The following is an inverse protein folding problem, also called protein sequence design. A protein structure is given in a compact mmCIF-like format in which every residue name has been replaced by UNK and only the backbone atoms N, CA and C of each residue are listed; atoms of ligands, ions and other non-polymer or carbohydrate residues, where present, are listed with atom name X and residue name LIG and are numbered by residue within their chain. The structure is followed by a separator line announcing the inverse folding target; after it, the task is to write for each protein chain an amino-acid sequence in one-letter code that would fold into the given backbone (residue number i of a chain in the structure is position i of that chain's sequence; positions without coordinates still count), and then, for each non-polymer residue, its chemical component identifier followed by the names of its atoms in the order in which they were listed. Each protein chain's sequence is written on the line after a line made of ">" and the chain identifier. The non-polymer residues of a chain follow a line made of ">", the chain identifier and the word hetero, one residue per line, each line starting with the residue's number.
data_IF_633744826263
#
_entry.id   IF_633744826263
#
_cell.length_a   1.000
_cell.length_b   1.000
_cell.length_c   1.000
_cell.angle_alpha   90.00
_cell.angle_beta   90.00
_cell.angle_gamma   90.00
#
_symmetry.space_group_name_H-M   'P 1'
#
loop_
_entity.id
_entity.type
_entity.pdbx_description
1 polymer ?
#
# COMPACT_ATOMS: atom_id res chain seq x y z
N UNK A 1 -12.91 20.24 9.51
CA UNK A 1 -12.15 20.18 8.46
C UNK A 1 -10.87 19.33 8.09
N UNK A 2 -11.10 18.58 6.82
CA UNK A 2 -9.33 18.10 6.23
C UNK A 2 -8.49 18.70 5.67
N UNK A 3 -8.26 20.41 6.20
CA UNK A 3 -7.36 20.86 6.08
C UNK A 3 -7.19 21.22 4.39
N UNK A 4 -6.03 21.16 3.57
CA UNK A 4 -5.88 21.93 2.34
C UNK A 4 -6.38 21.26 1.15
N UNK A 5 -5.84 19.79 1.33
CA UNK A 5 -6.48 18.46 0.46
C UNK A 5 -8.20 18.60 0.41
N UNK A 6 -8.76 18.88 1.09
CA UNK A 6 -10.50 18.79 0.83
C UNK A 6 -10.45 19.89 0.18
N UNK A 7 -10.07 20.36 -0.48
CA UNK A 7 -10.47 21.32 -1.91
C UNK A 7 -9.78 21.82 -2.54
N UNK A 8 -8.51 20.50 -3.19
CA UNK A 8 -7.73 20.15 -3.90
C UNK A 8 -8.61 19.24 -5.22
N UNK A 9 -9.17 19.60 -6.02
CA UNK A 9 -9.91 19.07 -6.98
C UNK A 9 -9.54 18.60 -8.10
N UNK A 10 -8.03 18.89 -7.98
CA UNK A 10 -6.55 18.68 -9.79
C UNK A 10 -5.55 18.32 -9.10
N UNK A 11 -5.24 17.16 -9.73
CA UNK A 11 -4.47 16.06 -9.71
C UNK A 11 -2.69 17.10 -9.57
N UNK A 12 -3.23 18.45 -10.38
CA UNK A 12 -1.95 19.00 -10.41
C UNK A 12 -1.39 20.08 -8.99
N UNK A 13 -2.86 20.73 -8.69
CA UNK A 13 -2.80 20.95 -7.01
C UNK A 13 -2.14 20.38 -6.12
N UNK A 14 -2.71 18.83 -5.96
CA UNK A 14 -2.27 17.82 -4.72
C UNK A 14 -0.45 17.43 -5.29
N UNK A 15 0.01 17.62 -6.37
CA UNK A 15 1.19 16.99 -7.20
C UNK A 15 2.27 18.67 -6.62
N UNK A 16 1.62 19.44 -6.91
CA UNK A 16 2.64 21.02 -6.50
C UNK A 16 2.67 21.29 -5.02
N UNK A 17 1.58 20.45 -3.72
CA UNK A 17 1.39 20.23 -2.39
C UNK A 17 2.34 19.38 -1.84
N UNK A 18 2.35 17.88 -3.08
CA UNK A 18 3.36 17.04 -2.02
C UNK A 18 5.02 17.52 -2.54
N UNK A 19 4.73 18.48 -3.85
CA UNK A 19 5.89 18.73 -3.76
C UNK A 19 6.90 19.66 -3.30
N UNK A 20 6.10 20.63 -2.19
CA UNK A 20 6.16 22.17 -1.30
C UNK A 20 6.61 21.30 0.09
N UNK A 21 5.86 20.06 0.52
CA UNK A 21 5.70 19.17 1.67
C UNK A 21 6.93 18.76 1.26
N UNK A 22 7.27 17.67 1.03
CA UNK A 22 8.50 16.83 0.58
C UNK A 22 10.23 18.10 0.60
N UNK A 23 9.84 19.07 0.07
CA UNK A 23 11.21 20.10 -0.12
C UNK A 23 10.95 21.22 1.14
N UNK A 24 10.14 21.00 2.30
CA UNK A 24 10.18 21.29 3.22
C UNK A 24 10.95 20.81 4.78
N UNK A 25 11.89 21.68 5.16
CA UNK A 25 12.78 20.20 5.96
C UNK A 25 11.78 20.29 7.44
N UNK A 26 11.04 20.93 7.47
CA UNK A 26 10.15 20.35 9.17
C UNK A 26 8.95 19.72 9.23
N UNK A 27 8.33 20.07 7.69
CA UNK A 27 6.96 18.85 7.22
C UNK A 27 7.43 17.32 7.28
N UNK A 28 8.33 16.77 6.44
CA UNK A 28 8.51 15.41 6.74
C UNK A 28 9.37 15.44 8.17
N UNK A 29 10.06 15.78 8.63
CA UNK A 29 10.59 15.79 10.06
C UNK A 29 9.59 15.44 10.68
N UNK A 30 8.64 16.29 11.07
CA UNK A 30 7.66 16.55 12.31
C UNK A 30 6.74 15.12 12.23
N UNK A 31 6.02 15.26 10.65
CA UNK A 31 5.65 13.55 10.48
C UNK A 31 6.41 12.27 10.79
N UNK A 32 7.73 12.43 10.58
CA UNK A 32 8.86 11.17 10.68
C UNK A 32 8.51 10.74 12.66
N UNK A 33 8.53 11.92 13.20
CA UNK A 33 8.85 12.22 14.65
C UNK A 33 7.59 11.28 15.25
N UNK A 34 6.23 12.44 14.47
CA UNK A 34 4.91 11.29 15.00
C UNK A 34 5.10 10.12 15.10
N UNK A 35 5.56 9.46 13.66
CA UNK A 35 5.24 8.24 13.26
C UNK A 35 6.10 7.57 14.12
N UNK A 36 7.28 7.88 14.81
CA UNK A 36 8.41 7.27 15.43
C UNK A 36 7.74 6.66 16.78
N UNK A 37 6.77 8.19 17.44
CA UNK A 37 6.53 7.78 18.46
C UNK A 37 5.38 7.06 18.73
N UNK A 38 4.12 7.28 18.04
CA UNK A 38 3.50 6.02 17.71
C UNK A 38 3.69 4.64 17.58
N UNK A 39 4.64 4.37 16.76
CA UNK A 39 5.29 3.04 16.63
C UNK A 39 5.83 2.36 17.48
N UNK A 40 7.25 3.17 18.72
CA UNK A 40 7.51 3.16 19.58
C UNK A 40 6.06 2.48 20.93
N UNK A 41 5.64 3.71 21.03
CA UNK A 41 4.49 3.03 21.98
C UNK A 41 3.72 1.54 21.80
N UNK A 42 3.48 1.39 20.53
CA UNK A 42 3.23 -0.23 19.84
C UNK A 42 4.12 -0.83 20.38
N UNK A 43 5.41 -0.96 20.03
CA UNK A 43 6.63 -2.08 20.29
C UNK A 43 7.28 -1.89 22.13
N UNK A 44 6.93 -1.22 22.33
CA UNK A 44 7.34 -1.01 23.79
C UNK A 44 6.04 -1.76 24.58
N UNK A 45 4.76 -2.01 24.20
CA UNK A 45 3.84 -2.71 25.14
C UNK A 45 4.01 -4.26 24.33
N UNK A 46 4.96 -4.49 23.82
CA UNK A 46 5.98 -6.12 23.29
C UNK A 46 4.89 -6.94 22.36
N UNK A 47 5.24 -7.74 21.88
CA UNK A 47 4.52 -8.57 21.40
C UNK A 47 2.94 -9.09 21.22
N UNK A 48 2.46 -9.62 22.49
CA UNK A 48 0.99 -9.91 22.31
C UNK A 48 0.48 -8.88 22.99
N UNK A 49 0.36 -7.74 23.72
CA UNK A 49 0.06 -6.51 24.38
C UNK A 49 0.38 -5.19 23.25
N UNK A 50 1.07 -5.00 22.39
CA UNK A 50 1.34 -4.30 21.53
C UNK A 50 1.22 -4.58 20.26
N UNK A 51 2.11 -5.06 19.55
CA UNK A 51 1.74 -5.89 18.18
C UNK A 51 0.66 -6.29 17.58
N UNK A 52 0.73 -7.37 18.06
CA UNK A 52 -0.84 -8.27 18.24
C UNK A 52 -1.84 -7.67 17.83
N UNK A 53 -2.02 -7.18 19.16
CA UNK A 53 -3.11 -5.77 19.48
C UNK A 53 -3.30 -5.14 18.49
N UNK A 54 -2.46 -4.47 18.31
CA UNK A 54 -2.58 -3.20 17.13
C UNK A 54 -3.03 -4.12 15.84
N UNK A 55 -2.43 -4.69 15.39
CA UNK A 55 -2.39 -5.44 14.06
C UNK A 55 -3.78 -6.39 13.65
N UNK A 56 -4.33 -6.99 15.22
CA UNK A 56 -5.88 -7.28 15.20
C UNK A 56 -6.88 -6.38 14.75
N UNK A 57 -6.24 -4.70 14.87
CA UNK A 57 -7.03 -4.10 14.63
C UNK A 57 -7.41 -3.43 13.46
N UNK A 58 -5.03 -2.98 13.25
CA UNK A 58 -5.22 -2.25 12.02
C UNK A 58 -5.84 -2.81 10.57
N UNK A 59 -5.18 -4.47 10.78
CA UNK A 59 -5.49 -5.53 9.36
C UNK A 59 -6.72 -5.16 8.75
N UNK A 60 -7.80 -5.23 9.95
CA UNK A 60 -9.58 -5.51 9.18
C UNK A 60 -9.70 -4.31 8.86
N UNK A 61 -9.31 -3.11 9.74
CA UNK A 61 -9.44 -1.52 9.23
C UNK A 61 -8.94 -1.24 7.96
N UNK A 62 -7.65 -1.42 7.44
CA UNK A 62 -6.71 -1.56 5.90
C UNK A 62 -7.78 -1.87 5.14
N UNK A 63 -8.31 -3.38 5.17
CA UNK A 63 -9.39 -3.83 4.73
C UNK A 63 -10.32 -3.37 4.29
N UNK A 64 -10.87 -2.53 4.56
CA UNK A 64 -12.65 -2.48 5.04
C UNK A 64 -12.12 -0.65 4.46
N UNK A 65 -11.02 -0.20 4.47
CA UNK A 65 -10.52 1.12 3.48
C UNK A 65 -10.43 0.60 2.31
N UNK A 66 -9.50 -0.07 2.23
CA UNK A 66 -9.01 -0.47 0.51
C UNK A 66 -10.45 -1.25 -0.59
N UNK A 67 -11.47 -1.51 0.44
CA UNK A 67 -12.95 -2.19 -0.47
C UNK A 67 -13.51 -1.12 -0.49
N UNK A 68 -13.86 0.45 0.52
CA UNK A 68 -14.49 1.81 -0.30
C UNK A 68 -13.46 1.88 -1.17
N UNK A 69 -12.27 1.98 -0.97
CA UNK A 69 -11.35 2.92 -1.83
C UNK A 69 -11.73 1.99 -3.41
N UNK A 70 -12.02 0.82 -3.46
CA UNK A 70 -12.17 0.14 -4.71
C UNK A 70 -13.59 0.47 -5.20
N UNK A 71 -14.46 0.57 -4.35
CA UNK A 71 -15.94 1.11 -4.84
C UNK A 71 -15.51 2.49 -5.31
N UNK A 72 -14.91 3.21 -4.67
CA UNK A 72 -14.85 4.75 -5.00
C UNK A 72 -14.39 4.67 -6.04
N UNK A 73 -12.50 3.96 -6.57
CA UNK A 73 -12.21 4.15 -7.41
C UNK A 73 -13.29 3.63 -8.88
N UNK A 74 -14.04 2.74 -9.38
CA UNK A 74 -14.92 2.12 -9.77
C UNK A 74 -16.03 2.88 -10.14
N UNK A 75 -16.22 4.06 -9.40
CA UNK A 75 -17.52 5.54 -10.01
C UNK A 75 -16.44 6.67 -11.08
N UNK A 76 -15.16 6.51 -10.33
CA UNK A 76 -14.53 7.82 -11.07
C UNK A 76 -15.14 7.53 -13.00
N UNK A 77 -14.93 8.86 -13.40
CA UNK A 77 -15.05 8.77 -14.96
C UNK A 77 -14.06 8.10 -15.61
N UNK A 78 -14.10 7.63 -17.00
CA UNK A 78 -12.90 7.11 -17.74
C UNK A 78 -12.27 5.92 -16.69
N UNK A 79 -12.86 5.31 -16.34
CA UNK A 79 -11.54 4.33 -15.54
C UNK A 79 -11.74 3.27 -16.54
N UNK A 80 -12.57 2.72 -17.48
CA UNK A 80 -12.63 1.31 -18.78
C UNK A 80 -10.96 1.02 -19.23
N UNK A 81 -9.99 2.58 -19.42
CA UNK A 81 -8.83 2.24 -19.77
C UNK A 81 -8.25 1.87 -18.83
N UNK A 82 -8.12 2.18 -17.48
CA UNK A 82 -6.88 1.63 -16.52
C UNK A 82 -7.13 0.44 -16.14
N UNK A 83 -8.73 -0.26 -15.56
CA UNK A 83 -8.96 -1.44 -15.83
C UNK A 83 -8.82 -2.19 -16.56
N UNK A 84 -8.59 -2.10 -17.86
CA UNK A 84 -8.27 -2.86 -19.50
C UNK A 84 -6.70 -3.23 -18.91
N UNK A 85 -6.33 -1.70 -19.07
CA UNK A 85 -4.50 -2.00 -18.58
C UNK A 85 -4.04 -2.86 -17.13
N UNK A 86 -4.81 -3.08 -16.40
CA UNK A 86 -4.15 -3.18 -14.66
C UNK A 86 -4.67 -4.95 -15.15
N UNK A 87 -5.99 -5.20 -15.63
CA UNK A 87 -6.57 -6.94 -15.66
C UNK A 87 -6.63 -7.51 -16.87
N UNK A 88 -6.17 -6.93 -18.10
CA UNK A 88 -5.58 -7.23 -19.55
C UNK A 88 -4.42 -7.66 -19.53
N UNK A 89 -3.60 -8.72 -19.65
CA UNK A 89 -2.39 -9.48 -19.21
C UNK A 89 -1.48 -9.01 -20.71
N UNK A 90 -0.62 -8.53 -21.09
CA UNK A 90 -0.33 -8.57 -22.61
C UNK A 90 1.23 -9.59 -22.46
N UNK A 91 0.93 -10.99 -22.89
CA UNK A 91 1.77 -11.74 -22.81
C UNK A 91 3.30 -11.63 -23.83
N UNK A 92 2.69 -10.78 -24.66
CA UNK A 92 3.79 -10.02 -25.64
C UNK A 92 5.46 -9.30 -25.06
N UNK A 93 5.07 -9.20 -23.96
CA UNK A 93 6.20 -8.68 -23.30
C UNK A 93 6.47 -9.23 -22.20
N UNK A 94 6.18 -10.30 -22.04
CA UNK A 94 6.99 -11.60 -20.96
C UNK A 94 8.26 -11.52 -21.21
N UNK A 95 9.21 -11.93 -20.63
CA UNK A 95 10.65 -11.68 -20.69
C UNK A 95 11.13 -12.46 -18.92
N UNK A 96 11.84 -13.10 -19.35
CA UNK A 96 12.57 -13.85 -18.30
C UNK A 96 12.89 -12.47 -17.33
N UNK A 97 13.92 -11.34 -17.65
CA UNK A 97 13.64 -10.25 -17.14
C UNK A 97 12.39 -10.02 -16.41
N UNK A 98 11.11 -9.61 -16.77
CA UNK A 98 10.07 -9.97 -16.21
C UNK A 98 9.68 -10.90 -15.28
N UNK A 99 9.74 -11.83 -15.24
CA UNK A 99 9.50 -13.25 -14.41
C UNK A 99 10.98 -13.23 -13.20
N UNK A 100 12.34 -12.89 -13.20
CA UNK A 100 12.97 -12.45 -12.15
C UNK A 100 12.74 -11.03 -11.61
N UNK A 101 12.21 -9.89 -12.19
CA UNK A 101 11.75 -9.11 -11.22
C UNK A 101 10.66 -8.77 -10.43
N UNK A 102 9.51 -9.75 -11.37
CA UNK A 102 7.87 -10.43 -10.34
C UNK A 102 8.46 -11.79 -9.03
N UNK A 103 9.85 -12.32 -9.37
CA UNK A 103 10.41 -13.03 -8.19
C UNK A 103 10.53 -12.51 -7.48
N UNK A 104 11.61 -11.66 -7.82
CA UNK A 104 12.36 -10.62 -6.62
C UNK A 104 11.19 -9.86 -5.55
N UNK A 105 10.18 -9.38 -6.41
CA UNK A 105 9.35 -8.52 -5.96
C UNK A 105 8.15 -9.73 -4.89
N UNK A 106 8.00 -10.81 -5.00
CA UNK A 106 7.48 -11.29 -3.75
C UNK A 106 8.18 -11.88 -2.86
N UNK A 107 9.88 -12.19 -3.41
CA UNK A 107 10.54 -11.85 -2.18
C UNK A 107 10.55 -10.67 -0.91
N UNK A 108 10.87 -9.92 -1.26
CA UNK A 108 10.37 -8.24 -0.91
C UNK A 108 9.53 -8.52 -0.12
N UNK A 109 8.17 -8.60 -0.45
CA UNK A 109 6.57 -8.34 0.36
C UNK A 109 6.40 -9.61 1.20
N UNK A 110 6.70 -10.75 0.60
CA UNK A 110 6.89 -11.95 1.74
C UNK A 110 8.09 -11.98 2.70
N UNK A 111 9.46 -10.48 2.74
CA UNK A 111 10.25 -10.75 3.35
C UNK A 111 10.89 -11.90 3.65
N UNK A 112 11.10 -13.02 2.57
CA UNK A 112 11.77 -13.85 2.45
C UNK A 112 13.39 -13.89 2.37
N UNK A 113 13.81 -14.24 3.32
CA UNK A 113 15.65 -14.42 3.17
C UNK A 113 15.87 -12.74 4.04
N UNK A 114 14.97 -12.05 4.44
CA UNK A 114 15.27 -11.51 5.82
C UNK A 114 14.66 -12.04 7.41
N UNK A 115 15.83 -11.32 8.30
CA UNK A 115 15.67 -11.62 9.44
C UNK A 115 14.26 -11.38 10.45
N UNK A 116 13.72 -10.48 9.64
CA UNK A 116 12.10 -10.55 9.59
C UNK A 116 11.14 -12.01 9.86
N UNK A 117 10.80 -12.61 8.99
CA UNK A 117 10.31 -13.57 9.41
C UNK A 117 11.12 -14.91 10.12
N UNK A 118 12.36 -14.54 10.46
CA UNK A 118 12.85 -15.91 11.78
C UNK A 118 12.76 -15.11 12.91
N UNK A 119 12.25 -13.85 13.38
CA UNK A 119 12.16 -13.28 14.25
C UNK A 119 10.82 -13.46 14.48
N UNK A 120 9.94 -13.28 13.41
CA UNK A 120 8.44 -14.16 13.82
C UNK A 120 8.13 -15.26 14.04
N UNK A 121 9.05 -16.08 13.46
CA UNK A 121 8.48 -17.77 13.72
C UNK A 121 9.54 -18.19 14.93
N UNK A 122 9.97 -17.15 15.58
CA UNK A 122 10.63 -17.36 16.96
C UNK A 122 9.47 -17.16 17.88
N UNK A 123 8.32 -16.71 17.79
CA UNK A 123 7.36 -16.34 19.04
C UNK A 123 6.26 -17.32 18.49
N UNK A 124 6.04 -18.28 17.47
CA UNK A 124 4.86 -19.09 17.09
C UNK A 124 4.65 -20.41 18.02
N UNK A 125 3.89 -20.88 18.64
CA UNK A 125 3.80 -21.89 19.16
C UNK A 125 4.38 -23.04 18.89
N UNK A 126 4.73 -24.10 20.02
CA UNK A 126 4.96 -26.00 18.61
C UNK A 126 3.53 -25.95 18.36
N UNK A 127 2.66 -25.60 18.42
CA UNK A 127 0.88 -26.23 17.91
C UNK A 127 0.69 -25.82 16.51
N UNK A 128 1.68 -24.54 16.20
CA UNK A 128 0.90 -23.78 15.18
C UNK A 128 1.95 -25.07 13.50
N UNK A 129 0.46 -24.95 12.61
CA UNK A 129 0.49 -25.37 11.66
C UNK A 129 1.57 -24.63 10.62
N UNK A 130 2.58 -24.42 10.27
CA UNK A 130 3.34 -23.51 9.39
C UNK A 130 2.81 -23.41 8.12
N UNK A 131 2.60 -24.45 7.42
CA UNK A 131 2.63 -24.68 6.04
C UNK A 131 0.99 -24.11 5.91
N UNK A 132 0.39 -24.13 6.92
CA UNK A 132 -1.15 -23.79 7.09
C UNK A 132 -1.08 -21.90 6.40
N UNK A 133 -0.75 -21.91 8.15
CA UNK A 133 0.02 -20.12 8.22
C UNK A 133 0.41 -19.45 6.79
N UNK A 134 1.48 -19.99 6.31
CA UNK A 134 2.22 -19.37 4.99
C UNK A 134 1.08 -19.39 3.80
N UNK A 135 0.54 -20.58 3.61
CA UNK A 135 -0.41 -20.12 2.10
C UNK A 135 -1.57 -19.20 2.88
N UNK A 136 -1.90 -18.57 3.90
CA UNK A 136 -2.93 -17.80 4.52
C UNK A 136 -2.36 -16.35 4.15
N UNK A 137 -0.95 -16.45 5.06
CA UNK A 137 -0.23 -15.16 4.10
C UNK A 137 0.02 -15.11 3.25
N UNK A 138 0.29 -15.67 2.22
CA UNK A 138 0.57 -15.62 0.89
C UNK A 138 -0.94 -14.82 0.18
N UNK A 139 -1.81 -15.33 0.27
CA UNK A 139 -3.21 -15.40 0.07
C UNK A 139 -3.56 -14.31 0.24
N UNK A 140 -3.86 -13.28 1.84
CA UNK A 140 -3.58 -11.99 2.10
C UNK A 140 -2.98 -10.97 1.89
N UNK A 141 -1.71 -11.81 1.03
CA UNK A 141 -1.00 -10.37 0.85
C UNK A 141 -0.70 -10.00 -0.50
N UNK A 142 -0.98 -11.35 -1.43
CA UNK A 142 -2.12 -11.41 -3.08
C UNK A 142 -3.40 -10.87 -3.27
N UNK A 143 -4.17 -10.70 -1.92
CA UNK A 143 -5.28 -9.80 -2.07
C UNK A 143 -5.39 -8.54 -1.90
N UNK A 144 -4.32 -8.17 -0.61
CA UNK A 144 -4.25 -6.77 -0.54
C UNK A 144 -3.38 -5.98 -1.54
N UNK A 145 -2.40 -6.71 -2.03
CA UNK A 145 -1.76 -6.18 -3.30
C UNK A 145 -2.38 -5.98 -4.37
N UNK A 146 -3.45 -7.10 -4.65
CA UNK A 146 -4.54 -6.96 -5.55
C UNK A 146 -5.10 -5.73 -5.67
N UNK A 147 -5.97 -5.55 -4.61
CA UNK A 147 -7.15 -4.80 -4.41
C UNK A 147 -5.97 -2.99 -4.43
N UNK A 148 -5.38 -2.90 -3.67
CA UNK A 148 -4.66 -2.06 -4.11
C UNK A 148 -4.33 -1.36 -5.22
N UNK A 149 -3.51 -2.14 -6.58
CA UNK A 149 -3.19 -1.98 -7.80
C UNK A 149 -4.05 -1.98 -8.67
N UNK A 150 -5.75 -2.29 -7.91
CA UNK A 150 -6.82 -1.84 -8.75
C UNK A 150 -7.90 -0.41 -8.30
N UNK A 151 -7.22 0.30 -7.29
CA UNK A 151 -7.07 1.14 -7.03
C UNK A 151 -6.28 1.94 -7.29
N UNK A 152 -4.98 2.02 -7.13
CA UNK A 152 -3.88 2.48 -7.33
C UNK A 152 -3.64 3.16 -9.06
N UNK A 153 -3.83 2.02 -9.98
CA UNK A 153 -3.63 2.22 -11.64
C UNK A 153 -4.59 2.16 -12.52
N UNK A 154 -6.32 2.20 -11.91
CA UNK A 154 -6.99 2.88 -12.62
C UNK A 154 -7.31 4.32 -12.49
N UNK A 155 -7.05 4.52 -11.40
CA UNK A 155 -7.27 6.18 -10.64
C UNK A 155 -6.03 6.72 -11.42
N UNK A 156 -4.96 6.68 -11.82
CA UNK A 156 -4.06 7.06 -11.96
C UNK A 156 -4.86 7.59 -13.67
N UNK A 157 -5.15 6.55 -14.18
CA UNK A 157 -5.59 6.75 -15.98
C UNK A 157 -6.62 8.06 -15.76
N UNK A 158 -7.75 7.76 -14.42
CA UNK A 158 -9.07 9.05 -14.70
C UNK A 158 -8.22 9.81 -14.24
N UNK A 159 -7.28 10.36 -13.31
CA UNK A 159 -6.57 11.65 -13.13
C UNK A 159 -5.53 11.75 -14.48
N UNK A 160 -4.71 10.82 -15.55
CA UNK A 160 -4.23 11.75 -16.30
C UNK A 160 -2.43 11.48 -15.61
N UNK A 161 -2.24 10.49 -14.64
CA UNK A 161 -1.25 10.54 -13.95
C UNK A 161 -0.18 9.47 -14.26
N UNK A 162 1.10 9.55 -14.89
CA UNK A 162 1.98 8.46 -15.15
C UNK A 162 2.02 7.59 -14.29
N UNK A 163 1.86 5.84 -14.53
CA UNK A 163 1.68 5.09 -13.85
C UNK A 163 3.29 4.35 -13.37
N UNK A 164 4.24 5.29 -14.31
CA UNK A 164 5.83 5.30 -13.80
C UNK A 164 6.41 6.40 -13.21
N UNK A 165 5.46 7.38 -12.51
CA UNK A 165 5.87 8.46 -11.78
C UNK A 165 6.45 7.96 -10.14
N UNK A 166 6.52 6.64 -9.63
CA UNK A 166 7.50 6.43 -8.52
C UNK A 166 6.18 6.67 -7.91
N UNK A 167 7.01 7.18 -6.50
CA UNK A 167 6.15 7.69 -5.60
C UNK A 167 5.32 8.18 -5.45
N UNK A 168 5.12 9.59 -6.76
CA UNK A 168 3.90 10.08 -6.74
C UNK A 168 3.01 9.29 -7.27
N UNK A 169 2.83 8.26 -7.99
CA UNK A 169 2.01 7.45 -8.40
C UNK A 169 0.64 7.24 -6.77
N UNK A 170 1.41 6.78 -5.23
CA UNK A 170 0.53 6.54 -4.45
C UNK A 170 -0.09 8.71 -3.77
N UNK A 171 1.19 9.08 -3.54
CA UNK A 171 0.90 10.66 -2.78
C UNK A 171 0.52 11.56 -3.42
N UNK A 172 0.12 11.06 -5.04
CA UNK A 172 -0.96 12.30 -5.65
C UNK A 172 -2.67 11.55 -6.10
N UNK A 173 -2.37 10.16 -6.32
CA UNK A 173 -3.19 9.56 -6.81
C UNK A 173 -4.45 9.69 -5.95
N UNK A 174 -3.90 9.02 -4.86
CA UNK A 174 -5.01 9.07 -3.16
C UNK A 174 -5.45 9.87 -3.40
N UNK A 175 -4.53 10.94 -2.79
CA UNK A 175 -5.41 12.72 -2.40
C UNK A 175 -6.40 12.75 -3.46
N UNK A 176 -6.11 12.42 -4.28
CA UNK A 176 -7.12 13.25 -5.88
C UNK A 176 -8.58 12.01 -5.95
N UNK A 177 -8.24 10.83 -5.25
CA UNK A 177 -9.14 9.82 -5.28
C UNK A 177 -10.52 10.55 -3.99
N UNK A 178 -9.95 11.11 -2.79
CA UNK A 178 -10.50 11.30 -1.80
C UNK A 178 -11.23 12.83 -2.30
N UNK A 179 -11.16 13.68 -2.89
CA UNK A 179 -11.31 14.93 -3.78
C UNK A 179 -12.30 15.29 -4.14
#
# INVERSE_FOLDING_TARGET
>A
SFGPLAHMADAGEVGAFFGSFISSPIGPLVGALIFHILTTIIVVGGIKGGIEKASKVMMPALLVILIVLVIRALTLPNIGEGITYYLKPDLSKMSIGLVAAAVGQCFFSLNIGTTGMVNYGSYLPDSENIPSSTVKIVIADFVVAFLAGLIIIPSAFAFGIDVGSGPSLLFVTMPSLFA
#
